data_IF_611405254391
#
_entry.id   IF_611405254391
#
_cell.length_a   1.000
_cell.length_b   1.000
_cell.length_c   1.000
_cell.angle_alpha   90.00
_cell.angle_beta   90.00
_cell.angle_gamma   90.00
#
_symmetry.space_group_name_H-M   'P 1'
#
loop_
_entity.id
_entity.type
_entity.pdbx_description
1 polymer ?
#
# COMPACT_ATOMS: atom_id res chain seq x y z
N UNK A 1 12.79 -8.06 1.85
CA UNK A 1 13.15 -7.56 2.88
C UNK A 1 13.26 -5.80 2.53
N UNK A 2 14.67 -6.43 2.00
CA UNK A 2 15.13 -4.80 1.49
C UNK A 2 14.50 -3.76 1.37
N UNK A 3 13.36 -3.97 0.71
CA UNK A 3 12.86 -3.01 0.02
C UNK A 3 12.01 -2.23 1.50
N UNK A 4 11.40 -3.36 1.91
CA UNK A 4 10.59 -2.89 3.20
C UNK A 4 11.42 -1.96 4.24
N UNK A 5 12.93 -2.06 4.23
CA UNK A 5 14.09 -1.35 5.30
C UNK A 5 13.81 -0.25 4.50
N UNK A 6 14.23 0.22 3.33
CA UNK A 6 14.12 1.25 2.15
C UNK A 6 12.58 2.24 2.56
N UNK A 7 11.82 1.53 2.74
CA UNK A 7 10.54 2.37 2.87
C UNK A 7 10.02 2.65 4.65
N UNK A 8 10.63 1.96 5.64
CA UNK A 8 10.64 2.53 6.82
C UNK A 8 11.53 3.67 6.78
N UNK A 9 12.66 3.50 6.39
CA UNK A 9 13.77 4.56 6.66
C UNK A 9 12.86 6.04 5.84
N UNK A 10 12.89 6.21 4.78
CA UNK A 10 11.62 7.04 4.20
C UNK A 10 10.68 7.73 5.16
N UNK A 11 9.69 6.50 5.46
CA UNK A 11 8.17 6.80 6.21
C UNK A 11 9.15 7.32 7.40
N UNK A 12 9.66 6.98 8.36
CA UNK A 12 10.72 7.60 9.74
C UNK A 12 10.70 8.83 9.69
N UNK A 13 11.84 9.19 8.07
CA UNK A 13 12.19 10.79 8.16
C UNK A 13 11.41 11.93 7.90
N UNK A 14 9.66 10.90 7.09
CA UNK A 14 8.64 12.09 6.97
C UNK A 14 7.87 11.79 8.17
N UNK A 15 8.16 11.17 9.62
CA UNK A 15 7.56 10.98 10.57
C UNK A 15 6.07 10.55 10.25
N UNK A 16 5.92 9.84 9.17
CA UNK A 16 5.10 8.60 9.47
C UNK A 16 4.31 7.19 9.54
N UNK A 17 3.33 7.68 10.61
CA UNK A 17 3.31 6.12 11.45
C UNK A 17 3.31 4.88 10.51
N UNK A 18 3.20 4.99 9.26
CA UNK A 18 3.13 3.68 8.43
C UNK A 18 4.72 3.06 8.58
N UNK A 19 5.52 3.78 9.08
CA UNK A 19 6.89 3.36 9.21
C UNK A 19 6.86 1.68 10.25
N UNK A 20 6.04 2.30 11.26
CA UNK A 20 6.03 0.76 12.29
C UNK A 20 5.69 0.17 11.23
N UNK A 21 4.69 -0.15 10.54
CA UNK A 21 4.12 -1.35 9.38
C UNK A 21 5.09 -1.93 8.60
N UNK A 22 5.84 -0.90 8.06
CA UNK A 22 7.13 -1.32 7.59
C UNK A 22 8.07 -2.28 8.04
N UNK A 23 8.52 -1.74 9.21
CA UNK A 23 9.30 -2.05 10.30
C UNK A 23 9.36 -3.87 10.31
N UNK A 24 8.11 -4.02 11.08
CA UNK A 24 7.13 -5.28 10.91
C UNK A 24 7.49 -6.21 9.99
N UNK A 25 7.60 -5.50 8.24
CA UNK A 25 7.31 -6.26 7.30
C UNK A 25 8.66 -6.58 7.11
N UNK A 26 10.03 -5.57 7.72
CA UNK A 26 11.39 -6.28 7.46
C UNK A 26 11.72 -7.55 8.38
N UNK A 27 11.05 -7.57 9.61
CA UNK A 27 11.24 -8.29 10.86
C UNK A 27 10.74 -9.68 10.64
N UNK A 28 9.29 -9.66 9.85
CA UNK A 28 8.77 -10.90 9.37
C UNK A 28 9.43 -11.38 8.33
N UNK A 29 9.60 -10.46 7.39
CA UNK A 29 10.30 -11.05 6.23
C UNK A 29 11.96 -12.24 6.57
N UNK A 30 12.50 -11.68 6.99
CA UNK A 30 13.88 -12.24 8.05
C UNK A 30 13.62 -13.26 8.46
N UNK A 31 12.64 -13.18 9.75
CA UNK A 31 11.97 -14.43 10.15
C UNK A 31 11.76 -15.54 9.37
N UNK A 32 11.04 -15.30 8.12
CA UNK A 32 10.89 -16.14 7.06
C UNK A 32 11.66 -16.83 6.59
N UNK A 33 12.73 -16.07 6.34
CA UNK A 33 14.09 -16.68 5.38
C UNK A 33 14.62 -17.39 6.22
N UNK A 34 15.35 -16.81 7.87
CA UNK A 34 15.74 -17.78 8.82
C UNK A 34 14.44 -19.47 8.32
N UNK A 35 13.56 -19.47 8.65
CA UNK A 35 12.54 -20.60 8.50
C UNK A 35 12.72 -21.16 7.17
N UNK A 36 12.81 -20.99 6.16
CA UNK A 36 13.03 -21.39 5.03
C UNK A 36 14.56 -21.94 4.73
N UNK A 37 15.83 -21.41 5.66
CA UNK A 37 16.62 -21.96 5.93
C UNK A 37 16.90 -23.16 6.26
N UNK A 38 16.07 -23.02 7.85
CA UNK A 38 15.96 -23.77 8.91
C UNK A 38 15.72 -25.46 8.53
N UNK A 39 14.47 -25.14 7.24
CA UNK A 39 13.49 -26.15 6.90
C UNK A 39 14.37 -26.71 5.69
N UNK A 40 15.26 -26.40 4.99
CA UNK A 40 15.81 -26.88 4.13
C UNK A 40 16.95 -27.21 4.58
N UNK A 41 17.65 -26.73 5.45
CA UNK A 41 18.91 -27.64 6.18
C UNK A 41 18.58 -28.86 6.85
N UNK A 42 17.35 -29.05 7.70
CA UNK A 42 17.12 -29.36 9.01
C UNK A 42 15.92 -31.09 8.89
N UNK A 43 14.74 -30.60 8.05
CA UNK A 43 13.57 -30.92 7.82
C UNK A 43 13.31 -31.78 6.22
N UNK A 44 13.21 -30.63 5.40
CA UNK A 44 14.12 -31.00 3.47
C UNK A 44 14.65 -32.55 4.04
N UNK A 45 14.05 -33.35 3.01
CA UNK A 45 14.92 -34.92 2.34
C UNK A 45 15.10 -35.71 4.00
N UNK A 46 14.30 -35.99 5.24
CA UNK A 46 15.11 -36.26 6.42
C UNK A 46 16.37 -35.43 6.69
N UNK A 47 16.42 -34.30 6.74
CA UNK A 47 18.08 -33.65 6.62
C UNK A 47 18.95 -33.95 6.09
N UNK A 48 18.43 -34.61 5.05
CA UNK A 48 20.07 -35.02 3.67
C UNK A 48 20.99 -33.51 3.47
N UNK A 49 20.37 -32.49 3.28
CA UNK A 49 20.72 -31.49 2.85
C UNK A 49 21.29 -30.41 4.03
N UNK A 50 21.82 -30.52 5.21
CA UNK A 50 22.14 -30.44 6.55
C UNK A 50 23.63 -29.55 6.15
N UNK A 51 23.59 -28.27 6.70
CA UNK A 51 24.21 -27.44 6.52
C UNK A 51 24.62 -26.64 4.83
N UNK A 52 23.84 -27.44 3.71
CA UNK A 52 23.65 -26.41 3.05
C UNK A 52 23.45 -24.77 2.68
N UNK A 53 22.57 -24.38 3.31
CA UNK A 53 22.20 -23.17 3.59
C UNK A 53 22.81 -22.74 4.71
N UNK A 54 24.33 -22.60 5.23
CA UNK A 54 24.78 -21.65 6.17
C UNK A 54 25.59 -20.32 5.79
N UNK A 55 25.36 -20.11 4.55
CA UNK A 55 26.24 -18.99 4.24
C UNK A 55 25.83 -17.96 4.71
N UNK A 56 26.04 -16.85 5.51
CA UNK A 56 25.54 -15.45 5.40
C UNK A 56 25.33 -14.79 4.55
N UNK A 57 24.24 -14.32 3.90
CA UNK A 57 23.63 -13.59 3.17
C UNK A 57 22.58 -12.53 3.62
N UNK A 58 22.58 -11.98 4.73
CA UNK A 58 21.52 -11.14 4.90
C UNK A 58 22.38 -10.07 6.08
N UNK A 59 23.22 -8.74 5.32
CA UNK A 59 23.99 -8.39 6.18
C UNK A 59 25.38 -8.46 5.48
N UNK A 60 25.15 -9.34 5.03
CA UNK A 60 26.78 -9.79 3.84
C UNK A 60 27.69 -8.49 3.85
N UNK A 61 28.74 -8.25 4.32
CA UNK A 61 29.70 -6.99 4.35
C UNK A 61 31.29 -7.53 3.73
N UNK A 62 31.21 -8.61 4.16
CA UNK A 62 32.46 -8.74 3.42
C UNK A 62 32.83 -9.59 3.04
N UNK A 63 33.70 -11.00 2.38
CA UNK A 63 34.14 -11.98 1.62
C UNK A 63 34.97 -13.09 2.62
N UNK A 64 35.35 -12.49 4.26
CA UNK A 64 36.12 -13.20 4.83
C UNK A 64 35.30 -12.93 6.34
N UNK A 65 34.27 -12.93 6.31
CA UNK A 65 33.45 -12.75 7.19
C UNK A 65 33.62 -14.74 7.56
N UNK A 66 33.57 -14.71 9.09
CA UNK A 66 33.78 -16.12 9.47
C UNK A 66 32.35 -16.86 9.74
N UNK A 67 31.80 -16.87 8.57
CA UNK A 67 30.10 -17.12 8.37
C UNK A 67 29.37 -16.92 9.94
N UNK A 68 29.30 -15.42 10.22
CA UNK A 68 28.45 -15.39 11.53
C UNK A 68 27.32 -15.28 11.04
N UNK A 69 26.08 -15.09 12.00
CA UNK A 69 24.94 -15.02 11.42
C UNK A 69 23.99 -14.47 10.75
N UNK A 70 23.30 -14.40 9.97
CA UNK A 70 22.45 -13.38 9.24
C UNK A 70 22.16 -11.90 10.78
N UNK A 71 21.85 -11.26 9.67
CA UNK A 71 22.09 -9.96 10.86
C UNK A 71 20.46 -8.94 10.58
N UNK A 72 19.87 -8.95 11.26
CA UNK A 72 18.65 -8.15 11.20
C UNK A 72 18.23 -6.72 10.30
N UNK A 73 18.36 -6.38 9.39
CA UNK A 73 18.34 -4.97 9.24
C UNK A 73 18.21 -3.80 9.69
N UNK A 74 18.50 -2.69 9.99
CA UNK A 74 18.47 -1.51 10.80
C UNK A 74 16.88 -1.23 10.51
N UNK A 75 15.72 -0.80 11.55
CA UNK A 75 14.89 -0.15 11.05
C UNK A 75 14.37 0.87 12.54
N UNK A 76 13.95 1.43 11.94
CA UNK A 76 12.93 2.61 12.81
C UNK A 76 11.31 2.39 13.58
N UNK A 77 11.49 3.03 14.61
CA UNK A 77 10.08 2.86 14.75
C UNK A 77 9.35 4.39 15.43
N UNK A 78 8.51 4.69 15.10
CA UNK A 78 7.87 6.22 15.71
C UNK A 78 7.06 5.84 16.97
N UNK A 79 7.49 6.47 18.15
CA UNK A 79 7.27 5.95 20.14
C UNK A 79 5.74 6.06 19.58
N UNK A 80 5.15 7.19 19.22
CA UNK A 80 3.82 7.81 19.21
C UNK A 80 3.04 7.95 18.12
N UNK A 81 2.78 7.04 17.34
CA UNK A 81 2.58 6.88 16.10
C UNK A 81 0.80 7.73 15.93
N UNK A 82 0.31 7.71 17.24
CA UNK A 82 -1.01 8.68 16.63
C UNK A 82 -0.60 9.76 17.30
N UNK A 83 0.22 10.56 17.35
CA UNK A 83 0.71 11.75 17.36
C UNK A 83 1.57 12.18 16.00
N UNK A 84 1.92 11.25 15.13
CA UNK A 84 2.99 11.02 13.84
C UNK A 84 1.78 12.23 12.86
N UNK A 85 2.05 13.44 12.15
CA UNK A 85 1.44 13.44 11.09
C UNK A 85 1.38 12.28 10.02
N UNK A 86 0.00 11.22 9.83
CA UNK A 86 -0.33 10.40 9.71
C UNK A 86 -0.64 10.87 7.78
N UNK A 87 -0.42 9.38 6.91
CA UNK A 87 -0.55 9.06 5.86
C UNK A 87 0.51 9.61 4.80
N UNK A 88 0.25 9.19 3.55
CA UNK A 88 1.12 9.52 2.67
C UNK A 88 1.06 11.21 2.11
N UNK A 89 2.15 11.89 2.13
CA UNK A 89 1.75 13.07 1.35
C UNK A 89 2.37 13.02 -0.18
N UNK A 90 1.02 13.25 -1.11
CA UNK A 90 1.63 12.61 -2.39
C UNK A 90 2.61 14.54 -3.11
N UNK A 91 3.82 14.47 -3.98
CA UNK A 91 4.40 15.70 -4.16
C UNK A 91 4.37 15.82 -5.83
N UNK A 92 3.83 16.48 -6.59
CA UNK A 92 4.11 16.51 -7.84
C UNK A 92 4.93 16.90 -8.00
N UNK A 93 5.20 15.95 -9.79
CA UNK A 93 6.63 16.52 -10.79
C UNK A 93 5.90 16.69 -11.92
N UNK A 94 6.72 17.61 -12.59
CA UNK A 94 6.66 17.02 -14.06
C UNK A 94 4.86 17.60 -14.82
N UNK A 95 4.44 18.24 -13.89
CA UNK A 95 2.92 18.89 -13.81
C UNK A 95 2.38 17.69 -13.46
N UNK A 96 2.47 16.72 -12.97
CA UNK A 96 1.22 15.83 -12.35
C UNK A 96 1.78 15.13 -11.08
N UNK A 97 0.49 14.26 -10.40
CA UNK A 97 0.70 13.70 -9.09
C UNK A 97 0.27 12.41 -9.56
N UNK A 98 1.23 11.13 -9.28
CA UNK A 98 0.57 10.08 -9.55
C UNK A 98 0.40 9.52 -7.98
N UNK A 99 -1.20 8.73 -7.55
CA UNK A 99 -1.14 8.42 -6.35
C UNK A 99 -1.66 6.70 -6.53
N UNK A 100 -0.90 6.17 -5.83
CA UNK A 100 -1.32 4.43 -5.75
C UNK A 100 -2.64 4.59 -4.61
N UNK A 101 -3.52 3.68 -4.85
CA UNK A 101 -5.13 3.70 -4.01
C UNK A 101 -4.20 3.28 -2.70
N UNK A 102 -3.61 2.29 -2.31
CA UNK A 102 -3.01 2.02 -1.11
C UNK A 102 -2.59 2.63 -0.27
N UNK A 103 -2.08 3.95 -0.81
CA UNK A 103 -0.98 5.12 -0.39
C UNK A 103 -2.08 5.71 0.33
N UNK A 104 -3.22 5.83 1.07
CA UNK A 104 -3.93 6.79 1.52
C UNK A 104 -3.38 7.77 2.62
N UNK A 105 -4.22 9.04 2.91
CA UNK A 105 -3.71 9.54 4.28
C UNK A 105 -4.94 9.50 5.32
N UNK A 106 -6.16 8.75 5.04
CA UNK A 106 -7.18 8.28 5.95
C UNK A 106 -8.04 7.68 5.30
N UNK A 107 -8.64 7.12 5.81
CA UNK A 107 -9.79 6.13 6.14
C UNK A 107 -11.12 6.44 6.56
N UNK A 108 -12.59 6.26 5.92
CA UNK A 108 -13.45 6.08 7.05
C UNK A 108 -14.14 5.09 6.44
N UNK A 109 -14.79 4.08 6.91
CA UNK A 109 -15.53 2.95 6.91
C UNK A 109 -17.16 3.55 6.99
N UNK A 110 -18.22 2.79 6.19
CA UNK A 110 -19.49 2.71 6.68
C UNK A 110 -19.35 1.92 7.64
N UNK A 111 -20.76 1.59 8.13
CA UNK A 111 -20.88 0.41 9.53
C UNK A 111 -21.16 -0.75 8.71
N UNK A 112 -20.18 -1.19 9.93
CA UNK A 112 -20.25 -2.98 9.22
C UNK A 112 -19.34 -3.41 7.74
N UNK A 113 -18.59 -2.43 7.61
CA UNK A 113 -17.49 -2.13 6.37
C UNK A 113 -16.17 -1.58 6.87
N UNK A 114 -15.10 -2.90 5.84
CA UNK A 114 -14.11 -1.84 6.10
C UNK A 114 -13.55 -1.21 4.77
N UNK A 115 -12.32 -0.54 5.03
CA UNK A 115 -11.51 -0.64 3.35
C UNK A 115 -10.17 -1.78 3.80
N UNK A 116 -10.24 -2.44 2.36
CA UNK A 116 -9.26 -3.32 1.70
C UNK A 116 -8.49 -3.32 1.22
N UNK A 117 -7.14 -3.78 1.39
CA UNK A 117 -6.03 -3.28 0.29
C UNK A 117 -6.69 -5.19 -0.95
N UNK A 118 -6.29 -4.31 -1.73
CA UNK A 118 -6.63 -5.81 -3.07
C UNK A 118 -5.29 -6.18 -3.52
N UNK A 119 -4.66 -7.01 -3.69
CA UNK A 119 -3.18 -7.09 -4.03
C UNK A 119 -3.38 -7.04 -5.21
N UNK A 120 -2.44 -6.51 -6.10
CA UNK A 120 -2.06 -6.80 -7.84
C UNK A 120 -3.27 -6.29 -8.31
N UNK A 121 -4.36 -5.58 -7.94
CA UNK A 121 -5.54 -5.12 -8.16
C UNK A 121 -5.41 -3.45 -9.14
N UNK A 122 -4.52 -3.15 -8.83
CA UNK A 122 -4.17 -1.54 -8.87
C UNK A 122 -3.79 -1.59 -10.70
N UNK A 123 -3.66 -0.45 -10.95
CA UNK A 123 -2.56 0.07 -12.73
C UNK A 123 -0.90 -0.85 -12.34
N UNK A 124 -0.54 -0.20 -11.13
CA UNK A 124 1.03 -0.48 -10.69
C UNK A 124 0.80 -1.42 -9.34
N UNK A 125 0.42 -1.17 -8.49
CA UNK A 125 0.25 -1.65 -7.10
C UNK A 125 -1.15 -2.51 -6.52
N UNK A 126 -1.94 -1.69 -5.36
CA UNK A 126 -2.73 -2.52 -5.42
C UNK A 126 -4.61 -1.60 -5.70
N UNK A 127 -5.37 -2.12 -5.64
CA UNK A 127 -6.35 -1.45 -5.30
C UNK A 127 -6.55 -1.58 -4.04
N UNK A 128 -8.05 -0.58 -3.68
CA UNK A 128 -9.06 -0.46 -2.50
C UNK A 128 -10.14 -0.84 -2.72
N UNK A 129 -10.62 -1.65 -1.78
CA UNK A 129 -12.28 -1.72 -2.07
C UNK A 129 -12.77 -1.68 -0.98
N UNK A 130 -14.19 -1.10 -0.36
CA UNK A 130 -14.88 -1.26 0.58
C UNK A 130 -15.56 -3.05 0.90
N UNK A 131 -15.48 -3.30 1.93
CA UNK A 131 -15.36 -4.86 1.94
C UNK A 131 -16.42 -4.98 3.37
N UNK A 132 -17.43 -5.86 3.55
CA UNK A 132 -17.89 -6.58 2.36
C UNK A 132 -19.10 -5.77 1.96
N UNK A 133 -18.76 -6.48 -0.18
CA UNK A 133 -19.47 -4.97 -0.98
C UNK A 133 -21.12 -5.59 -1.03
N UNK A 134 -21.52 -6.50 0.14
CA UNK A 134 -23.26 -6.13 0.04
C UNK A 134 -23.46 -5.57 1.09
N UNK A 135 -23.01 -4.98 1.98
CA UNK A 135 -22.81 -3.88 2.98
C UNK A 135 -23.64 -2.26 2.62
N UNK A 136 -24.05 -1.24 2.53
CA UNK A 136 -24.25 0.10 2.33
C UNK A 136 -22.82 0.83 2.46
N UNK A 137 -22.56 1.26 1.69
CA UNK A 137 -21.30 2.35 1.37
C UNK A 137 -21.38 3.78 1.68
N UNK A 138 -22.84 3.73 2.42
CA UNK A 138 -22.78 5.77 3.07
C UNK A 138 -22.07 5.81 3.71
N UNK A 139 -21.19 7.24 3.63
CA UNK A 139 -20.84 7.71 4.89
C UNK A 139 -19.31 6.95 4.18
N UNK A 140 -18.60 6.40 3.52
CA UNK A 140 -17.37 5.96 3.12
C UNK A 140 -16.22 6.78 2.91
N UNK A 141 -15.20 7.14 2.76
CA UNK A 141 -14.68 7.57 2.15
C UNK A 141 -13.16 7.57 2.41
N UNK A 142 -12.29 7.67 1.48
CA UNK A 142 -10.74 7.65 1.41
C UNK A 142 -10.33 9.24 0.46
N UNK A 143 -9.06 9.42 2.10
CA UNK A 143 -8.77 10.71 1.67
C UNK A 143 -7.05 10.87 1.39
N UNK A 144 -6.74 10.97 0.58
CA UNK A 144 -5.23 11.53 0.10
C UNK A 144 -4.68 12.67 0.08
N UNK A 145 -3.61 12.84 0.59
CA UNK A 145 -3.19 14.30 1.04
C UNK A 145 -1.89 14.82 -0.19
N UNK A 146 -2.24 15.53 -0.98
CA UNK A 146 -1.21 16.02 -2.07
C UNK A 146 -0.55 17.55 -1.82
N UNK A 147 0.59 17.52 -2.17
CA UNK A 147 0.79 19.09 -2.09
C UNK A 147 1.63 19.37 -3.70
N UNK A 148 0.47 20.59 -4.11
CA UNK A 148 0.95 20.89 -5.18
C UNK A 148 1.57 21.99 -5.45
N UNK A 149 2.79 22.57 -6.30
CA UNK A 149 3.17 23.55 -6.87
C UNK A 149 2.53 24.93 -6.47
N UNK A 150 3.20 26.43 -6.25
CA UNK A 150 2.57 27.51 -6.27
C UNK A 150 2.22 27.46 -7.63
N UNK A 151 0.64 28.52 -7.48
CA UNK A 151 0.16 29.08 -8.71
C UNK A 151 -0.79 27.75 -9.50
N UNK A 152 -1.18 26.51 -8.89
CA UNK A 152 -1.82 25.53 -9.10
C UNK A 152 -2.82 25.90 -9.46
N UNK A 153 -4.20 26.51 -9.98
CA UNK A 153 -5.42 27.04 -9.90
C UNK A 153 -6.49 25.53 -10.50
N UNK A 154 -6.20 25.21 -10.83
CA UNK A 154 -6.82 23.95 -11.27
C UNK A 154 -5.93 22.68 -11.62
N UNK A 155 -6.81 21.74 -11.36
CA UNK A 155 -6.37 20.34 -11.78
C UNK A 155 -6.95 19.32 -12.30
N UNK A 156 -7.03 18.35 -13.21
CA UNK A 156 -7.50 17.50 -13.55
C UNK A 156 -7.38 16.27 -13.02
N UNK A 157 -8.31 15.02 -12.22
CA UNK A 157 -7.95 14.41 -11.64
C UNK A 157 -9.00 12.92 -12.56
N UNK A 158 -7.90 12.24 -12.82
CA UNK A 158 -8.10 10.59 -13.25
C UNK A 158 -8.29 9.87 -11.96
N UNK A 159 -9.62 9.10 -11.94
CA UNK A 159 -9.49 8.03 -11.04
C UNK A 159 -9.73 6.94 -12.25
N UNK A 160 -8.89 6.15 -11.26
CA UNK A 160 -8.23 4.50 -12.29
C UNK A 160 -9.49 3.55 -11.27
N UNK A 161 -10.64 3.20 -11.83
CA UNK A 161 -11.34 2.23 -11.38
C UNK A 161 -11.65 0.76 -11.80
N UNK A 162 -11.46 -0.13 -11.33
CA UNK A 162 -12.04 -1.29 -11.27
C UNK A 162 -13.10 -1.57 -12.30
N UNK A 163 -13.59 -2.01 -13.65
CA UNK A 163 -14.96 -1.92 -13.69
C UNK A 163 -15.50 -3.03 -13.31
N UNK A 164 -16.97 -2.12 -13.32
CA UNK A 164 -17.80 -3.67 -12.41
C UNK A 164 -19.25 -3.24 -13.05
N UNK A 165 -20.59 -4.45 -13.79
CA UNK A 165 -21.28 -4.32 -13.43
C UNK A 165 -22.02 -3.91 -12.80
N UNK A 166 -23.56 -2.81 -12.64
CA UNK A 166 -24.55 -2.41 -12.27
C UNK A 166 -25.70 -3.19 -12.23
N UNK A 167 -25.71 -4.42 -11.10
CA UNK A 167 -26.86 -5.27 -11.14
C UNK A 167 -28.05 -5.00 -10.63
N UNK A 168 -29.15 -5.32 -10.69
CA UNK A 168 -30.31 -4.99 -10.25
C UNK A 168 -31.35 -3.95 -10.73
N UNK A 169 -30.96 -3.73 -11.97
CA UNK A 169 -31.70 -2.48 -12.96
C UNK A 169 -31.14 -1.07 -11.84
N UNK A 170 -30.07 -0.61 -10.98
CA UNK A 170 -29.41 -0.08 -10.68
C UNK A 170 -28.75 1.01 -11.86
N UNK A 171 -29.24 2.50 -11.55
CA UNK A 171 -28.77 3.28 -12.52
C UNK A 171 -27.07 3.71 -12.38
N UNK A 172 -26.40 2.37 -11.79
CA UNK A 172 -24.90 2.47 -11.76
C UNK A 172 -24.09 2.42 -10.71
N UNK A 173 -23.07 2.41 -10.71
CA UNK A 173 -22.16 2.91 -9.11
C UNK A 173 -21.89 4.25 -9.53
N UNK A 174 -21.94 5.07 -8.06
CA UNK A 174 -21.37 6.34 -8.08
C UNK A 174 -20.27 6.32 -7.10
N UNK A 175 -19.42 7.49 -7.27
CA UNK A 175 -18.73 8.12 -5.98
C UNK A 175 -18.25 9.73 -5.83
N UNK A 176 -18.27 10.20 -5.44
CA UNK A 176 -18.04 11.77 -5.32
C UNK A 176 -16.23 12.00 -4.74
N UNK A 177 -16.17 12.91 -6.10
CA UNK A 177 -14.49 13.33 -5.83
C UNK A 177 -14.62 14.90 -5.39
N UNK A 178 -13.86 15.36 -4.23
CA UNK A 178 -13.55 17.09 -3.74
C UNK A 178 -12.07 16.93 -3.34
N UNK A 179 -12.39 18.21 -3.22
CA UNK A 179 -11.15 18.64 -2.14
C UNK A 179 -11.93 19.05 -1.01
N UNK A 180 -10.86 19.06 -0.04
CA UNK A 180 -11.49 19.63 1.73
C UNK A 180 -12.05 21.03 1.45
N UNK A 181 -13.33 21.46 2.04
CA UNK A 181 -13.53 22.54 2.05
C UNK A 181 -14.26 22.78 0.44
N UNK A 182 -14.04 22.17 -0.78
CA UNK A 182 -14.80 22.71 -1.70
C UNK A 182 -15.73 21.91 -2.07
N UNK A 183 -16.94 22.33 -3.08
CA UNK A 183 -18.10 21.08 -3.39
C UNK A 183 -17.48 19.83 -4.09
N UNK A 184 -18.07 18.71 -3.57
CA UNK A 184 -17.93 17.44 -4.21
C UNK A 184 -18.33 17.19 -5.37
N UNK A 185 -17.64 16.52 -6.11
CA UNK A 185 -18.67 16.22 -7.53
C UNK A 185 -18.98 15.02 -7.66
N UNK A 186 -19.92 14.17 -8.17
CA UNK A 186 -20.86 13.13 -7.80
C UNK A 186 -20.52 12.70 -9.48
N UNK A 187 -19.62 11.26 -9.53
CA UNK A 187 -19.79 10.75 -10.94
C UNK A 187 -20.17 9.37 -10.65
N UNK A 188 -21.28 9.06 -12.09
CA UNK A 188 -21.70 7.44 -12.01
C UNK A 188 -20.95 7.10 -13.05
N UNK A 189 -19.79 6.07 -12.68
CA UNK A 189 -19.01 5.22 -13.83
C UNK A 189 -19.34 4.24 -14.46
N UNK A 190 -20.48 4.09 -14.62
CA UNK A 190 -21.30 3.10 -15.45
C UNK A 190 -22.71 4.16 -16.02
N UNK A 191 -22.38 5.28 -16.13
CA UNK A 191 -23.67 5.82 -16.88
C UNK A 191 -23.37 5.36 -18.29
N UNK A 192 -22.36 5.21 -18.91
CA UNK A 192 -22.79 4.34 -20.65
C UNK A 192 -22.33 2.97 -20.87
N UNK A 193 -22.89 2.54 -19.77
CA UNK A 193 -22.41 0.78 -20.26
C UNK A 193 -22.91 0.12 -21.78
N UNK A 194 -23.97 1.09 -21.94
CA UNK A 194 -24.74 0.76 -23.35
C UNK A 194 -23.68 0.99 -24.77
N UNK A 195 -22.90 2.10 -24.43
CA UNK A 195 -21.79 3.04 -25.30
C UNK A 195 -20.63 2.30 -25.47
N UNK A 196 -20.21 1.92 -26.95
CA UNK A 196 -18.82 1.39 -27.25
C UNK A 196 -18.10 2.80 -27.18
N UNK A 197 -17.12 2.30 -26.48
CA UNK A 197 -16.29 3.55 -26.26
C UNK A 197 -15.59 3.31 -27.50
N UNK A 198 -15.71 4.77 -27.83
CA UNK A 198 -14.97 4.96 -29.38
C UNK A 198 -13.58 5.22 -29.07
N UNK A 199 -13.19 4.13 -30.17
CA UNK A 199 -11.68 4.05 -30.14
C UNK A 199 -10.78 5.36 -30.37
#
# INVERSE_FOLDING_TARGET
>A
MYYAQVMNHKLYKENNPQANEWADKVEQAFARDKALSDDYNNVMSGGKWKNMMIQKHIGYTSWNDNFPADTLPQTYRIENPEKAVGGYVFTGKDGYVAMEAEHYYSTKAAPSTEWTVIPYMGRTLSGMALMPYTQPTDGASISYKIKLPKGVDKVTVHVIVKSTLAFHDRKGHEYSIGFEGAKEQTINFNHNLNELPEN
#
